data_IF_589637878689
#
_entry.id   IF_589637878689
#
_cell.length_a   1.000
_cell.length_b   1.000
_cell.length_c   1.000
_cell.angle_alpha   90.00
_cell.angle_beta   90.00
_cell.angle_gamma   90.00
#
_symmetry.space_group_name_H-M   'P 1'
#
loop_
_entity.id
_entity.type
_entity.pdbx_description
1 polymer ?
#
# COMPACT_ATOMS: atom_id res chain seq x y z
N UNK A 1 -37.85 6.71 19.19
CA UNK A 1 -36.52 7.01 19.56
C UNK A 1 -35.77 6.19 18.82
N UNK A 2 -35.67 6.31 17.27
CA UNK A 2 -35.19 5.42 16.52
C UNK A 2 -35.09 5.80 15.06
N UNK A 3 -35.56 7.05 15.15
CA UNK A 3 -35.40 7.60 13.40
C UNK A 3 -34.46 8.36 13.34
N UNK A 4 -33.45 8.45 14.24
CA UNK A 4 -32.66 9.46 13.60
C UNK A 4 -31.13 8.86 13.33
N UNK A 5 -30.70 7.79 13.96
CA UNK A 5 -29.83 7.18 13.37
C UNK A 5 -29.66 6.49 12.06
N UNK A 6 -30.56 6.85 11.38
CA UNK A 6 -30.40 6.81 9.41
C UNK A 6 -30.18 7.89 8.94
N UNK A 7 -30.24 9.08 9.44
CA UNK A 7 -30.18 10.10 8.72
C UNK A 7 -28.12 10.48 8.73
N UNK A 8 -28.12 10.10 9.63
CA UNK A 8 -26.58 10.94 9.95
C UNK A 8 -25.75 9.19 9.10
N UNK A 9 -26.22 8.64 8.84
CA UNK A 9 -25.74 7.40 7.68
C UNK A 9 -25.67 7.97 7.24
N UNK A 10 -26.68 8.22 6.29
CA UNK A 10 -27.07 8.84 4.89
C UNK A 10 -26.12 9.89 4.41
N UNK A 11 -26.26 11.21 5.44
CA UNK A 11 -25.32 12.26 5.62
C UNK A 11 -23.79 11.70 5.36
N UNK A 12 -23.14 10.61 6.02
CA UNK A 12 -21.77 10.16 5.57
C UNK A 12 -21.42 9.21 4.07
N UNK A 13 -22.42 9.14 4.00
CA UNK A 13 -22.56 8.69 2.47
C UNK A 13 -22.39 9.60 1.19
N UNK A 14 -22.79 10.97 2.09
CA UNK A 14 -22.79 11.71 0.71
C UNK A 14 -21.77 12.46 0.76
N UNK A 15 -20.97 13.00 1.87
CA UNK A 15 -19.31 13.67 2.35
C UNK A 15 -18.28 12.59 1.60
N UNK A 16 -18.33 11.41 1.20
CA UNK A 16 -17.51 10.87 0.27
C UNK A 16 -17.95 10.94 -1.04
N UNK A 17 -17.75 11.89 -1.10
CA UNK A 17 -17.37 12.77 -2.78
C UNK A 17 -15.86 11.95 -3.36
N UNK A 18 -16.26 10.99 -3.70
CA UNK A 18 -14.88 9.96 -4.21
C UNK A 18 -15.19 10.59 -5.64
N UNK A 19 -13.75 11.33 -5.68
CA UNK A 19 -13.47 12.44 -7.10
C UNK A 19 -13.68 10.95 -7.85
N UNK A 20 -14.24 11.56 -9.53
CA UNK A 20 -14.31 10.94 -10.45
C UNK A 20 -13.63 9.60 -10.55
N UNK A 21 -13.61 8.19 -10.52
CA UNK A 21 -12.64 7.08 -11.30
C UNK A 21 -11.92 7.68 -12.85
N UNK A 22 -11.20 8.11 -13.08
CA UNK A 22 -10.32 7.87 -14.18
C UNK A 22 -9.84 6.86 -14.19
N UNK A 23 -10.46 5.98 -14.95
CA UNK A 23 -10.30 4.32 -15.43
C UNK A 23 -9.21 4.85 -16.27
N UNK A 24 -7.86 4.57 -16.09
CA UNK A 24 -6.23 4.38 -16.54
C UNK A 24 -6.52 2.95 -17.26
N UNK A 25 -7.23 2.86 -18.16
CA UNK A 25 -7.28 1.58 -19.31
C UNK A 25 -5.83 0.70 -19.12
N UNK A 26 -5.19 0.88 -18.39
CA UNK A 26 -3.77 0.52 -18.14
C UNK A 26 -3.18 -0.79 -17.16
N UNK A 27 -3.24 -2.17 -17.43
CA UNK A 27 -2.69 -3.27 -17.12
C UNK A 27 -2.51 -3.73 -16.04
N UNK A 28 -3.81 -2.79 -14.93
CA UNK A 28 -3.58 -2.95 -13.68
C UNK A 28 -4.83 -3.50 -13.41
N UNK A 29 -4.79 -4.61 -12.68
CA UNK A 29 -6.51 -5.55 -12.22
C UNK A 29 -6.86 -4.68 -11.11
N UNK A 30 -5.53 -4.55 -10.15
CA UNK A 30 -6.99 -3.66 -9.44
C UNK A 30 -6.41 -2.14 -8.90
N UNK A 31 -7.48 -1.36 -8.45
CA UNK A 31 -7.54 -0.12 -8.05
C UNK A 31 -6.10 0.39 -7.22
N UNK A 32 -6.08 1.37 -6.83
CA UNK A 32 -4.74 1.82 -6.32
C UNK A 32 -4.92 3.38 -5.24
N UNK A 33 -4.85 3.13 -4.08
CA UNK A 33 -4.97 3.65 -2.75
C UNK A 33 -3.81 5.32 -2.89
N UNK A 34 -4.08 5.74 -3.10
CA UNK A 34 -2.48 6.81 -2.73
C UNK A 34 -2.48 6.70 -1.20
N UNK A 35 -1.46 6.83 -0.65
CA UNK A 35 -0.89 6.57 0.32
C UNK A 35 0.52 7.29 0.67
N UNK A 36 0.86 7.74 1.61
CA UNK A 36 1.82 7.97 2.01
C UNK A 36 2.64 7.76 3.77
N UNK A 37 1.75 6.29 3.22
CA UNK A 37 2.54 5.40 4.99
C UNK A 37 4.28 5.21 5.21
N UNK A 38 4.49 5.35 6.14
CA UNK A 38 5.85 5.20 6.34
C UNK A 38 6.12 3.57 6.39
N UNK A 39 6.94 2.93 5.80
CA UNK A 39 7.62 1.90 5.38
C UNK A 39 8.93 1.42 6.12
N UNK A 40 9.30 0.42 6.81
CA UNK A 40 10.46 -0.39 7.26
C UNK A 40 10.52 -1.51 6.14
N UNK A 41 12.00 -1.68 5.33
CA UNK A 41 12.02 -2.33 4.74
C UNK A 41 13.18 -3.29 4.72
N UNK A 42 13.60 -4.78 4.39
CA UNK A 42 14.71 -4.90 3.63
C UNK A 42 15.11 -5.69 2.95
N UNK A 43 16.22 -6.56 2.17
CA UNK A 43 15.94 -7.59 1.58
C UNK A 43 16.49 -9.15 2.08
N UNK A 44 15.43 -9.88 1.78
CA UNK A 44 15.49 -11.24 2.27
C UNK A 44 17.61 -11.77 2.32
N UNK A 45 17.84 -12.40 3.61
CA UNK A 45 19.22 -12.36 3.77
C UNK A 45 19.88 -11.39 4.37
N UNK A 46 19.34 -9.89 3.95
CA UNK A 46 20.19 -9.03 5.01
C UNK A 46 19.51 -8.28 6.32
N UNK A 47 20.52 -7.80 7.22
CA UNK A 47 20.32 -7.14 8.30
C UNK A 47 20.26 -5.41 7.94
N UNK A 48 20.07 -4.95 7.19
CA UNK A 48 20.05 -3.94 6.68
C UNK A 48 18.90 -3.38 6.40
N UNK A 49 18.11 -2.59 7.14
CA UNK A 49 16.88 -1.76 7.11
C UNK A 49 16.57 -0.90 6.75
N UNK A 50 15.60 -0.11 5.74
CA UNK A 50 15.77 0.66 5.07
C UNK A 50 14.56 1.65 5.26
N UNK A 51 14.33 3.05 5.29
CA UNK A 51 13.21 3.30 6.10
C UNK A 51 12.86 4.42 5.00
N UNK A 52 11.30 4.12 4.31
CA UNK A 52 11.11 5.14 3.44
C UNK A 52 9.26 5.51 3.27
N UNK A 53 9.08 6.05 2.19
CA UNK A 53 7.07 5.93 2.41
C UNK A 53 6.70 5.60 0.88
N UNK A 54 5.16 4.94 1.06
CA UNK A 54 4.45 4.26 0.19
C UNK A 54 4.33 5.50 -1.01
N UNK A 55 3.91 5.59 -1.89
CA UNK A 55 3.04 6.51 -2.84
C UNK A 55 1.52 6.15 -2.86
N UNK A 56 1.18 4.66 -3.46
CA UNK A 56 -0.07 4.49 -3.27
C UNK A 56 -0.13 2.31 -3.15
N UNK A 57 -1.04 1.79 -2.60
CA UNK A 57 -0.95 0.65 -2.22
C UNK A 57 -2.29 0.29 -2.81
N UNK A 58 -2.25 -1.29 -2.82
CA UNK A 58 -3.57 -1.94 -3.40
C UNK A 58 -3.45 -3.35 -2.73
N UNK A 59 -4.32 -4.31 -2.56
CA UNK A 59 -4.32 -5.49 -2.27
C UNK A 59 -3.35 -5.92 -2.92
N UNK A 60 -2.81 -6.17 -4.18
CA UNK A 60 -2.29 -6.88 -4.79
C UNK A 60 -0.61 -6.02 -4.71
N UNK A 61 0.14 -4.90 -4.55
CA UNK A 61 0.95 -4.64 -3.91
C UNK A 61 1.54 -3.40 -4.15
N UNK A 62 2.52 -2.68 -3.56
CA UNK A 62 2.75 -1.43 -2.63
C UNK A 62 3.54 -0.40 -3.62
N UNK A 63 3.70 0.31 -3.90
CA UNK A 63 4.89 0.95 -4.23
C UNK A 63 5.42 2.14 -3.13
N UNK A 64 6.57 1.59 -3.28
CA UNK A 64 7.75 2.34 -2.28
C UNK A 64 8.06 3.42 -2.79
N UNK A 65 8.35 4.58 -2.11
CA UNK A 65 9.43 5.72 -2.64
C UNK A 65 10.57 5.53 -2.11
N UNK A 66 12.01 5.10 -2.93
CA UNK A 66 13.40 5.39 -2.62
C UNK A 66 14.29 5.87 -3.15
N UNK A 67 15.34 6.06 -2.80
CA UNK A 67 16.63 6.29 -3.73
C UNK A 67 17.03 5.41 -4.19
N UNK A 68 17.00 4.02 -3.35
CA UNK A 68 18.00 2.73 -3.49
C UNK A 68 17.18 1.73 -3.76
N UNK A 69 16.56 1.74 -5.09
CA UNK A 69 15.58 0.65 -5.49
C UNK A 69 15.98 -0.74 -5.95
N UNK A 70 15.77 -1.66 -5.53
CA UNK A 70 16.27 -3.37 -5.44
C UNK A 70 15.67 -3.73 -6.74
N UNK A 71 16.51 -4.95 -7.58
CA UNK A 71 16.08 -5.29 -8.93
C UNK A 71 14.56 -5.99 -8.80
N UNK A 72 14.00 -6.15 -9.86
CA UNK A 72 13.26 -6.86 -9.89
C UNK A 72 13.09 -8.16 -9.91
N UNK A 73 12.54 -9.09 -8.48
CA UNK A 73 12.58 -10.60 -8.14
C UNK A 73 12.99 -9.99 -7.32
N UNK A 74 13.92 -9.79 -6.32
CA UNK A 74 13.97 -9.46 -5.21
C UNK A 74 13.34 -10.00 -4.28
N UNK A 75 12.93 -10.38 -3.03
CA UNK A 75 12.36 -10.32 -1.72
C UNK A 75 12.71 -9.61 -0.77
N UNK A 76 11.33 -9.12 -0.08
CA UNK A 76 11.77 -8.29 0.68
C UNK A 76 10.96 -8.64 1.95
N UNK A 77 11.25 -8.46 3.34
CA UNK A 77 10.46 -7.90 3.83
C UNK A 77 9.61 -6.74 4.68
N UNK A 78 8.47 -6.34 5.18
CA UNK A 78 7.92 -5.24 4.97
C UNK A 78 7.14 -5.31 6.16
N UNK A 79 7.27 -4.07 6.94
CA UNK A 79 6.50 -3.27 8.06
C UNK A 79 5.78 -2.05 7.42
N UNK A 80 4.65 -1.73 7.16
CA UNK A 80 4.16 -0.86 6.71
C UNK A 80 3.40 -0.22 8.02
N UNK A 81 3.43 1.23 8.49
CA UNK A 81 2.78 1.88 9.66
C UNK A 81 1.22 2.60 8.94
N UNK A 82 0.27 2.11 9.07
CA UNK A 82 -1.28 3.38 8.42
C UNK A 82 -1.76 3.60 9.39
N UNK A 83 -0.93 4.06 10.21
CA UNK A 83 -1.24 4.86 11.07
C UNK A 83 -2.05 3.93 12.88
N UNK A 84 -3.09 3.82 13.29
CA UNK A 84 -3.10 2.71 14.00
C UNK A 84 -2.77 1.33 14.26
N UNK A 85 -2.40 0.82 12.92
CA UNK A 85 -2.17 -0.88 13.20
C UNK A 85 -0.63 -0.61 11.94
N UNK A 86 -0.06 -1.91 12.72
CA UNK A 86 1.05 -2.08 11.38
C UNK A 86 1.03 -3.29 10.67
N UNK A 87 1.42 -3.11 9.35
CA UNK A 87 1.26 -4.43 8.51
C UNK A 87 2.62 -4.64 8.14
N UNK A 88 2.98 -6.22 8.60
CA UNK A 88 4.24 -6.62 8.11
C UNK A 88 3.62 -7.80 7.00
N UNK A 89 4.41 -7.84 6.39
CA UNK A 89 4.03 -8.97 4.91
C UNK A 89 5.56 -9.07 4.34
N UNK A 90 5.60 -9.97 3.23
CA UNK A 90 6.93 -10.45 2.35
C UNK A 90 6.21 -9.84 0.68
N UNK A 91 6.97 -9.20 -0.04
CA UNK A 91 6.70 -9.11 -1.13
C UNK A 91 8.16 -9.68 -1.97
N UNK A 92 7.39 -9.54 -3.24
CA UNK A 92 8.98 -9.68 -4.38
C UNK A 92 9.10 -8.05 -5.02
N UNK A 93 10.04 -7.44 -5.72
CA UNK A 93 9.96 -6.24 -6.50
C UNK A 93 9.70 -7.02 -8.07
N UNK A 94 8.61 -5.78 -8.37
CA UNK A 94 7.75 -6.35 -9.42
C UNK A 94 8.66 -5.06 -10.88
N UNK A 95 8.91 -4.09 -10.19
CA UNK A 95 9.51 -3.15 -11.77
C UNK A 95 10.15 -1.93 -10.16
N UNK A 96 11.40 -1.76 -10.95
CA UNK A 96 11.83 -0.18 -10.11
C UNK A 96 11.86 0.80 -11.54
N UNK A 97 11.62 2.33 -10.79
CA UNK A 97 12.03 3.32 -11.22
C UNK A 97 12.98 4.40 -10.94
N UNK A 98 13.28 5.53 -11.23
CA UNK A 98 13.94 6.53 -10.13
C UNK A 98 13.40 6.91 -9.05
N UNK A 99 11.70 6.85 -9.29
CA UNK A 99 11.46 7.45 -7.95
C UNK A 99 10.39 6.04 -7.00
N UNK A 100 11.52 5.51 -6.96
CA UNK A 100 11.77 3.90 -5.84
C UNK A 100 11.14 2.77 -6.92
N UNK A 101 10.37 1.65 -6.11
CA UNK A 101 10.13 0.37 -6.76
C UNK A 101 8.52 -0.34 -6.31
N UNK A 102 7.96 -0.85 -7.43
CA UNK A 102 6.59 -1.49 -6.94
C UNK A 102 6.92 -2.90 -6.61
N UNK A 103 6.37 -3.38 -5.48
CA UNK A 103 6.47 -4.52 -5.00
C UNK A 103 4.93 -5.49 -5.44
N UNK A 104 5.45 -6.46 -5.55
CA UNK A 104 3.87 -8.04 -4.93
C UNK A 104 3.82 -7.81 -4.01
N UNK A 105 3.17 -7.89 -3.33
CA UNK A 105 2.82 -8.55 -1.94
C UNK A 105 2.09 -10.07 -1.82
N UNK A 106 3.15 -11.13 -1.33
CA UNK A 106 2.66 -12.49 -1.30
C UNK A 106 1.63 -12.16 0.05
N UNK A 107 0.04 -12.43 -0.33
CA UNK A 107 -1.26 -12.53 0.83
C UNK A 107 -1.13 -13.04 1.88
N UNK A 108 -0.18 -14.53 1.12
CA UNK A 108 -0.51 -15.74 2.53
C UNK A 108 0.44 -14.97 3.98
N UNK A 109 1.72 -14.31 3.60
CA UNK A 109 2.52 -13.56 4.62
C UNK A 109 1.76 -12.01 5.95
N UNK A 110 0.95 -11.77 5.19
CA UNK A 110 0.01 -10.38 5.74
C UNK A 110 -0.17 -10.40 7.33
N UNK A 111 0.22 -9.96 7.78
CA UNK A 111 -0.20 -10.13 9.22
C UNK A 111 -0.20 -8.64 9.58
N UNK A 112 -1.57 -8.58 10.80
CA UNK A 112 -1.62 -7.05 11.42
C UNK A 112 -1.06 -7.19 12.68
N UNK A 113 -0.12 -6.40 13.04
CA UNK A 113 0.72 -6.37 14.57
C UNK A 113 -0.38 -5.53 15.41
#
# INVERSE_FOLDING_TARGET
MKQRLNADMLALSRELSFPLLVMDLGRRVHFRVPTAARVDWHARGTCTHHVSTTRDWSRGGVFIRTDIPRAPGELLHVLMDVGEVIVQFEATVAHRCKDGMGVRVDSSSVRIL
#
